data_IF_308392398574
#
_entry.id   IF_308392398574
#
_cell.length_a   1.000
_cell.length_b   1.000
_cell.length_c   1.000
_cell.angle_alpha   90.00
_cell.angle_beta   90.00
_cell.angle_gamma   90.00
#
_symmetry.space_group_name_H-M   'P 1'
#
loop_
_entity.id
_entity.type
_entity.pdbx_description
1 polymer ?
#
# COMPACT_ATOMS: atom_id res chain seq x y z
N UNK A 1 53.10 23.43 -36.21
CA UNK A 1 51.48 23.24 -36.29
C UNK A 1 51.03 22.34 -35.52
N UNK A 2 50.69 22.38 -33.98
CA UNK A 2 49.86 21.61 -32.64
C UNK A 2 48.81 21.58 -33.11
N UNK A 3 47.86 20.55 -33.40
CA UNK A 3 46.73 20.46 -33.26
C UNK A 3 46.22 20.09 -31.53
N UNK A 4 45.40 21.11 -31.28
CA UNK A 4 44.10 20.92 -29.93
C UNK A 4 43.30 20.00 -30.12
N UNK A 5 43.56 19.11 -28.92
CA UNK A 5 42.51 18.50 -28.77
C UNK A 5 41.28 18.79 -27.63
N UNK A 6 39.96 18.76 -28.17
CA UNK A 6 39.23 19.23 -27.21
C UNK A 6 38.95 18.26 -25.68
N UNK A 7 39.51 18.97 -24.82
CA UNK A 7 39.00 18.12 -23.30
C UNK A 7 37.76 18.11 -23.26
N UNK A 8 37.63 16.38 -23.39
CA UNK A 8 36.34 15.73 -22.89
C UNK A 8 36.16 16.06 -20.93
N UNK A 9 35.52 17.55 -20.89
CA UNK A 9 35.12 18.01 -19.51
C UNK A 9 34.13 16.79 -19.01
N UNK A 10 33.72 15.45 -18.60
CA UNK A 10 33.27 14.54 -18.12
C UNK A 10 33.11 15.32 -16.82
N UNK A 11 31.94 15.89 -16.63
CA UNK A 11 31.53 16.37 -15.22
C UNK A 11 30.96 15.36 -14.22
N UNK A 12 31.95 15.21 -12.61
CA UNK A 12 31.78 14.29 -12.06
C UNK A 12 30.46 14.87 -10.83
N UNK A 13 29.48 15.20 -11.26
CA UNK A 13 28.52 15.21 -10.56
C UNK A 13 27.21 14.28 -10.28
N UNK A 14 27.78 13.07 -9.84
CA UNK A 14 27.11 12.26 -9.99
C UNK A 14 26.00 12.19 -8.38
N UNK A 15 25.43 13.19 -8.47
CA UNK A 15 24.16 13.93 -8.05
C UNK A 15 22.88 12.73 -8.53
N UNK A 16 22.74 11.44 -7.32
CA UNK A 16 21.47 10.83 -7.64
C UNK A 16 20.21 11.81 -7.41
N UNK A 17 19.81 11.84 -8.88
CA UNK A 17 18.64 13.13 -8.58
C UNK A 17 17.43 11.59 -8.62
N UNK A 18 16.74 12.61 -8.12
CA UNK A 18 15.59 12.30 -7.17
C UNK A 18 14.78 11.35 -8.20
N UNK A 19 14.06 10.00 -8.22
CA UNK A 19 13.50 9.59 -9.37
C UNK A 19 12.00 10.27 -9.31
N UNK A 20 11.71 10.81 -10.83
CA UNK A 20 10.27 11.17 -11.36
C UNK A 20 9.45 10.46 -11.11
N UNK A 21 8.43 11.00 -10.16
CA UNK A 21 7.34 9.90 -9.55
C UNK A 21 6.06 10.62 -10.37
N UNK A 22 5.13 9.13 -10.69
CA UNK A 22 3.33 9.53 -10.87
C UNK A 22 2.83 8.92 -10.16
N UNK A 23 1.68 10.05 -9.39
CA UNK A 23 1.03 9.36 -8.59
C UNK A 23 0.15 8.47 -8.99
N UNK A 24 -0.64 7.60 -8.50
CA UNK A 24 -1.88 7.25 -9.16
C UNK A 24 -2.87 7.04 -7.87
N UNK A 25 -4.25 7.36 -8.45
CA UNK A 25 -5.52 7.20 -7.44
C UNK A 25 -6.45 6.43 -8.28
N UNK A 26 -7.34 4.78 -7.77
CA UNK A 26 -8.12 4.60 -8.29
C UNK A 26 -9.35 4.86 -7.36
N UNK A 27 -10.49 5.45 -8.03
CA UNK A 27 -11.51 5.42 -7.55
C UNK A 27 -12.82 4.73 -8.10
N UNK A 28 -13.82 4.47 -7.55
CA UNK A 28 -15.31 3.20 -8.31
C UNK A 28 -16.61 3.90 -7.59
N UNK A 29 -16.72 4.85 -6.56
CA UNK A 29 -18.22 5.21 -5.92
C UNK A 29 -18.38 6.39 -5.60
N UNK A 30 -18.84 7.03 -5.77
CA UNK A 30 -19.81 8.65 -5.20
C UNK A 30 -19.60 8.48 -3.48
N UNK A 31 -19.72 7.12 -2.62
CA UNK A 31 -20.03 7.55 -1.57
C UNK A 31 -18.31 7.73 -0.91
N UNK A 32 -17.64 8.14 -1.74
CA UNK A 32 -16.29 8.16 -1.25
C UNK A 32 -15.79 9.50 -1.87
N UNK A 33 -17.04 9.84 -2.60
CA UNK A 33 -16.58 11.41 -2.81
C UNK A 33 -15.67 12.65 -2.09
N UNK A 34 -15.60 12.58 -1.18
CA UNK A 34 -15.08 13.49 -0.15
C UNK A 34 -13.54 13.59 0.52
N UNK A 35 -13.56 11.32 0.41
CA UNK A 35 -12.37 11.60 0.90
C UNK A 35 -11.70 11.37 -0.48
N UNK A 36 -11.92 10.89 -1.41
CA UNK A 36 -11.61 11.11 -2.88
C UNK A 36 -10.67 12.49 -3.21
N UNK A 37 -11.66 13.90 -2.89
CA UNK A 37 -11.32 14.98 -2.63
C UNK A 37 -10.23 14.78 -1.71
N UNK A 38 -10.23 14.98 -0.63
CA UNK A 38 -9.12 15.02 0.40
C UNK A 38 -8.12 14.10 0.12
N UNK A 39 -8.11 13.23 -0.35
CA UNK A 39 -6.60 12.55 -1.02
C UNK A 39 -6.02 13.21 -2.11
N UNK A 40 -6.50 13.32 -3.06
CA UNK A 40 -6.05 13.95 -4.14
C UNK A 40 -5.54 15.80 -3.59
N UNK A 41 -6.18 16.61 -2.64
CA UNK A 41 -5.70 17.88 -2.13
C UNK A 41 -4.37 17.33 -1.09
N UNK A 42 -4.35 16.25 -0.61
CA UNK A 42 -3.56 16.10 0.17
C UNK A 42 -1.94 15.64 -1.15
N UNK A 43 -2.09 15.32 -2.03
CA UNK A 43 -0.79 15.06 -2.97
C UNK A 43 -0.83 16.65 -3.02
N UNK A 44 -1.46 17.75 -3.59
CA UNK A 44 -1.10 19.18 -3.70
C UNK A 44 -0.48 19.73 -2.62
N UNK A 45 -0.28 19.15 -1.43
CA UNK A 45 0.54 19.82 -0.62
C UNK A 45 1.81 18.89 0.08
N UNK A 46 2.25 18.21 -1.26
CA UNK A 46 3.02 17.63 -0.93
C UNK A 46 4.59 18.62 -1.44
N UNK A 47 5.44 18.25 -0.44
CA UNK A 47 6.60 18.88 -0.13
C UNK A 47 7.86 19.24 -1.33
N UNK A 48 7.43 17.89 -1.82
CA UNK A 48 8.36 16.95 -2.89
C UNK A 48 7.24 17.12 -4.35
N UNK A 49 6.63 17.83 -5.06
CA UNK A 49 5.87 17.50 -6.09
C UNK A 49 6.24 16.14 -6.59
N UNK A 50 4.40 15.70 -7.38
CA UNK A 50 4.98 14.67 -7.97
C UNK A 50 5.00 14.98 -9.63
N UNK A 51 5.28 14.01 -10.82
CA UNK A 51 5.27 15.18 -12.17
C UNK A 51 3.70 14.99 -12.64
N UNK A 52 3.34 14.29 -12.37
CA UNK A 52 1.83 13.88 -12.50
C UNK A 52 1.00 12.97 -11.70
N UNK A 53 -0.20 13.22 -11.64
CA UNK A 53 -1.39 12.78 -10.68
C UNK A 53 -2.46 12.12 -11.63
N UNK A 54 -2.26 11.14 -11.59
CA UNK A 54 -3.33 9.80 -12.49
C UNK A 54 -4.38 9.45 -11.79
N UNK A 55 -5.85 9.65 -11.49
CA UNK A 55 -6.94 9.23 -11.12
C UNK A 55 -7.53 8.48 -12.19
N UNK A 56 -7.66 6.70 -11.78
CA UNK A 56 -8.39 6.18 -12.55
C UNK A 56 -9.57 5.57 -11.82
N UNK A 57 -10.80 5.52 -13.03
CA UNK A 57 -12.09 5.25 -12.26
C UNK A 57 -12.52 3.68 -13.23
N UNK A 58 -12.78 2.89 -12.19
CA UNK A 58 -13.13 1.71 -12.14
C UNK A 58 -14.67 1.31 -12.25
N UNK A 59 -14.70 1.26 -13.96
CA UNK A 59 -16.49 0.58 -13.96
C UNK A 59 -17.48 1.90 -13.51
N UNK A 60 -17.35 3.17 -13.99
CA UNK A 60 -18.43 3.87 -13.19
C UNK A 60 -18.19 5.15 -14.25
N UNK A 61 -18.85 4.96 -15.34
CA UNK A 61 -18.44 6.42 -16.16
C UNK A 61 -19.17 7.64 -15.99
N UNK A 62 -20.19 7.50 -14.84
CA UNK A 62 -20.72 9.17 -14.29
C UNK A 62 -20.06 9.53 -13.72
N UNK A 63 -19.14 9.10 -12.86
CA UNK A 63 -18.53 9.42 -11.45
C UNK A 63 -16.34 9.65 -12.89
N UNK A 64 -16.43 9.24 -14.04
CA UNK A 64 -15.24 9.82 -14.79
C UNK A 64 -16.07 11.01 -15.47
N UNK A 65 -17.10 10.99 -15.75
CA UNK A 65 -17.53 12.78 -16.30
C UNK A 65 -17.33 13.60 -15.66
N UNK A 66 -18.00 13.23 -14.12
CA UNK A 66 -17.61 13.99 -13.17
C UNK A 66 -16.33 14.27 -12.28
N UNK A 67 -15.34 13.39 -12.69
CA UNK A 67 -14.42 13.64 -11.75
C UNK A 67 -13.61 14.66 -13.23
N UNK A 68 -13.85 14.71 -14.41
CA UNK A 68 -13.47 15.24 -15.28
C UNK A 68 -13.59 16.21 -15.49
N UNK A 69 -14.94 16.93 -14.97
CA UNK A 69 -15.39 18.41 -14.97
C UNK A 69 -15.19 18.81 -13.85
N UNK A 70 -14.96 18.65 -12.64
CA UNK A 70 -14.69 19.56 -11.25
C UNK A 70 -12.86 19.34 -10.78
N UNK A 71 -12.79 17.98 -10.59
CA UNK A 71 -11.25 17.95 -10.25
C UNK A 71 -10.20 18.93 -11.15
N UNK A 72 -10.22 19.10 -12.12
CA UNK A 72 -9.35 20.03 -13.00
C UNK A 72 -9.73 21.23 -12.43
N UNK A 73 -10.44 21.71 -12.30
CA UNK A 73 -11.05 23.46 -11.64
C UNK A 73 -10.15 23.28 -10.00
N UNK A 74 -10.91 22.25 -8.98
CA UNK A 74 -10.45 22.27 -7.73
C UNK A 74 -9.05 22.29 -7.91
N UNK A 75 -8.00 21.32 -8.47
CA UNK A 75 -6.48 21.37 -8.28
C UNK A 75 -6.13 22.66 -9.65
N UNK A 76 -6.67 23.43 -10.01
CA UNK A 76 -5.72 24.34 -10.85
C UNK A 76 -4.51 25.04 -10.43
N UNK A 77 -4.27 25.16 -8.86
CA UNK A 77 -3.39 25.62 -8.68
C UNK A 77 -1.96 24.57 -8.21
N UNK A 78 -2.40 23.00 -8.59
CA UNK A 78 -1.39 22.23 -8.26
C UNK A 78 0.09 22.19 -9.56
N UNK A 79 1.25 21.96 -8.90
CA UNK A 79 2.18 22.22 -9.83
C UNK A 79 2.19 21.45 -10.85
N UNK A 80 1.68 20.52 -11.16
CA UNK A 80 1.40 18.97 -11.84
C UNK A 80 0.43 18.97 -12.95
N UNK A 81 0.87 18.44 -14.28
CA UNK A 81 -0.40 17.60 -14.76
C UNK A 81 -1.07 16.99 -14.42
N UNK A 82 -2.93 16.94 -13.92
CA UNK A 82 -3.85 16.07 -13.45
C UNK A 82 -4.41 15.44 -14.56
N UNK A 83 -4.66 14.06 -14.96
CA UNK A 83 -5.65 13.14 -15.88
C UNK A 83 -6.76 12.58 -15.00
N UNK A 84 -7.52 12.21 -15.43
CA UNK A 84 -8.46 11.60 -15.23
C UNK A 84 -8.99 10.72 -16.55
N UNK A 85 -8.96 8.98 -16.53
CA UNK A 85 -9.14 7.93 -16.94
C UNK A 85 -9.63 6.95 -16.50
N UNK A 86 -10.57 6.29 -17.54
CA UNK A 86 -11.56 4.62 -17.11
C UNK A 86 -10.46 3.48 -17.11
N UNK A 87 -10.92 2.59 -16.20
CA UNK A 87 -10.07 1.21 -16.44
C UNK A 87 -10.72 0.65 -17.73
N UNK A 88 -9.63 0.01 -18.27
CA UNK A 88 -9.30 -0.44 -19.46
C UNK A 88 -10.20 -2.12 -19.55
N UNK A 89 -9.52 -2.65 -18.17
CA UNK A 89 -9.46 -3.93 -18.39
C UNK A 89 -10.70 -4.34 -17.23
N UNK A 90 -11.31 -5.89 -17.70
CA UNK A 90 -12.70 -6.42 -17.01
C UNK A 90 -12.87 -6.72 -15.26
N UNK A 91 -10.98 -6.63 -15.11
CA UNK A 91 -10.56 -6.76 -13.75
C UNK A 91 -10.38 -5.25 -13.41
N UNK A 92 -11.18 -5.15 -11.67
CA UNK A 92 -11.38 -4.18 -10.71
C UNK A 92 -9.97 -2.92 -10.33
N UNK A 93 -10.02 -3.34 -8.97
CA UNK A 93 -8.66 -2.31 -8.71
C UNK A 93 -7.05 -2.87 -9.31
N UNK A 94 -6.92 -3.95 -9.07
CA UNK A 94 -5.86 -4.54 -10.28
C UNK A 94 -5.81 -3.74 -11.91
N UNK A 95 -6.85 -3.45 -12.87
CA UNK A 95 -7.03 -3.24 -13.77
C UNK A 95 -6.75 -1.73 -13.76
N UNK A 96 -6.91 -1.05 -13.22
CA UNK A 96 -7.62 0.38 -12.86
C UNK A 96 -6.26 0.59 -12.77
N UNK A 97 -5.47 0.42 -11.61
CA UNK A 97 -3.78 0.40 -11.42
C UNK A 97 -2.76 0.50 -12.58
N UNK A 98 -3.42 -0.61 -13.03
CA UNK A 98 -2.51 -1.06 -14.90
C UNK A 98 -2.64 -0.14 -15.72
N UNK A 99 -4.22 0.14 -15.92
CA UNK A 99 -5.12 1.24 -17.04
C UNK A 99 -3.69 2.21 -16.67
N UNK A 100 -3.51 2.68 -15.41
CA UNK A 100 -2.98 4.04 -14.87
C UNK A 100 -1.38 3.96 -14.74
N UNK A 101 -0.75 3.04 -14.79
CA UNK A 101 0.58 3.21 -14.90
C UNK A 101 1.14 2.53 -16.69
N UNK A 102 0.67 2.16 -17.25
CA UNK A 102 0.23 2.35 -18.60
C UNK A 102 0.56 3.76 -19.40
N UNK A 103 0.06 4.27 -18.76
CA UNK A 103 0.30 5.67 -19.46
C UNK A 103 0.90 6.40 -18.66
N UNK A 104 1.51 6.17 -17.58
CA UNK A 104 2.57 6.68 -16.56
C UNK A 104 3.37 7.26 -17.15
N UNK A 105 4.68 8.06 -16.77
CA UNK A 105 5.91 8.77 -17.43
C UNK A 105 6.82 8.78 -16.00
N UNK A 106 6.10 8.62 -14.84
CA UNK A 106 7.38 8.41 -13.78
C UNK A 106 7.93 7.01 -13.94
N UNK A 107 9.24 7.73 -13.29
CA UNK A 107 10.57 6.52 -12.86
C UNK A 107 10.16 5.58 -12.04
N UNK A 108 9.11 6.08 -10.91
CA UNK A 108 8.45 5.43 -9.95
C UNK A 108 6.93 5.65 -10.15
N UNK A 109 5.82 4.97 -9.73
CA UNK A 109 4.76 5.02 -9.22
C UNK A 109 4.03 4.64 -8.29
N UNK A 110 3.73 5.57 -7.40
CA UNK A 110 3.05 5.57 -6.48
C UNK A 110 1.64 5.51 -5.96
N UNK A 111 0.77 4.26 -5.50
CA UNK A 111 -0.35 4.31 -5.66
C UNK A 111 -0.68 4.97 -4.25
N UNK A 112 -1.92 5.58 -4.02
CA UNK A 112 -2.24 6.00 -2.93
C UNK A 112 -3.99 5.92 -2.56
N UNK A 113 -4.63 5.13 -1.81
CA UNK A 113 -5.84 4.86 -1.88
C UNK A 113 -6.71 6.07 -1.92
N UNK A 114 -8.06 5.52 -2.83
CA UNK A 114 -8.98 6.99 -2.86
C UNK A 114 -9.86 7.27 -1.79
N UNK A 115 -9.35 6.43 -0.26
CA UNK A 115 -9.78 6.79 1.21
C UNK A 115 -8.48 7.50 1.94
N UNK A 116 -7.27 7.34 1.43
CA UNK A 116 -6.06 7.53 2.34
C UNK A 116 -5.24 9.04 1.63
N UNK A 117 -5.19 9.54 2.93
CA UNK A 117 -4.76 11.43 2.84
C UNK A 117 -3.17 11.16 3.41
N UNK A 118 -2.12 12.00 2.48
CA UNK A 118 -0.54 12.06 2.65
C UNK A 118 -0.14 13.01 3.38
N UNK A 119 0.39 12.97 4.01
CA UNK A 119 1.60 13.97 4.79
C UNK A 119 2.30 14.69 3.54
N UNK A 120 2.74 16.05 4.54
CA UNK A 120 3.31 16.48 3.26
C UNK A 120 4.56 15.82 2.64
N UNK A 121 5.30 15.48 3.66
CA UNK A 121 6.71 14.42 3.59
C UNK A 121 6.57 13.65 2.89
N UNK A 122 5.42 12.97 2.67
CA UNK A 122 5.37 11.56 2.32
C UNK A 122 5.88 11.00 0.64
N UNK A 123 5.73 11.97 -0.16
CA UNK A 123 6.62 11.33 -1.41
C UNK A 123 8.15 11.44 -1.47
N UNK A 124 8.44 12.44 -0.41
CA UNK A 124 10.14 12.65 0.17
C UNK A 124 10.33 10.98 0.85
N UNK A 125 9.75 10.82 1.69
CA UNK A 125 10.16 9.71 2.16
C UNK A 125 9.84 8.54 2.06
N UNK A 126 8.79 8.41 1.16
CA UNK A 126 8.40 7.07 -0.14
C UNK A 126 9.61 7.17 -0.93
N UNK A 127 10.09 8.12 -1.85
CA UNK A 127 11.17 8.06 -3.13
C UNK A 127 12.97 7.65 -2.26
N UNK A 128 12.62 8.64 -0.94
CA UNK A 128 14.78 8.46 -0.73
C UNK A 128 14.83 6.95 -0.78
N UNK A 129 14.24 6.09 -0.45
CA UNK A 129 14.30 4.60 -0.33
C UNK A 129 15.09 4.06 -1.76
N UNK A 130 14.32 4.93 -2.90
CA UNK A 130 15.02 4.63 -4.63
C UNK A 130 16.37 5.07 -4.82
N UNK A 131 17.11 5.78 -3.78
CA UNK A 131 18.64 6.47 -3.95
C UNK A 131 19.54 5.20 -4.19
N UNK A 132 19.17 3.82 -3.44
CA UNK A 132 19.97 2.38 -3.75
C UNK A 132 19.00 1.88 -5.06
N UNK A 133 19.64 1.47 -5.80
CA UNK A 133 19.32 1.01 -7.21
C UNK A 133 18.65 -0.83 -7.55
N UNK A 134 19.08 -1.01 -5.92
CA UNK A 134 18.56 -2.87 -5.78
C UNK A 134 17.16 -2.53 -4.83
N UNK A 135 16.80 -1.36 -4.50
CA UNK A 135 15.72 -0.91 -4.16
C UNK A 135 14.39 -1.17 -5.10
N UNK A 136 13.41 -1.57 -5.34
CA UNK A 136 12.05 -2.18 -6.33
C UNK A 136 10.60 -1.41 -5.93
N UNK A 137 10.61 -1.78 -4.87
CA UNK A 137 8.96 -1.47 -4.26
C UNK A 137 9.44 -0.86 -3.02
N UNK A 138 8.75 -0.11 -2.56
CA UNK A 138 8.59 0.81 -1.63
C UNK A 138 7.00 0.81 -0.75
N UNK A 139 7.13 0.26 0.44
CA UNK A 139 5.54 0.42 1.20
C UNK A 139 5.73 1.75 2.48
N UNK A 140 4.65 2.55 2.80
CA UNK A 140 5.03 3.65 3.78
C UNK A 140 4.04 3.21 4.55
N UNK A 141 3.41 3.71 5.46
CA UNK A 141 2.31 3.61 7.14
C UNK A 141 1.50 4.10 7.26
N UNK A 142 0.11 3.11 6.57
CA UNK A 142 -1.27 3.51 5.90
C UNK A 142 -1.57 3.55 7.77
N UNK A 143 -1.54 4.79 8.65
CA UNK A 143 -1.57 5.02 9.61
C UNK A 143 -3.71 4.90 9.70
N UNK A 144 -4.18 4.24 10.94
CA UNK A 144 -5.66 4.24 10.73
C UNK A 144 -6.22 5.71 10.84
N UNK A 145 -6.99 6.40 10.33
CA UNK A 145 -7.97 7.45 11.12
C UNK A 145 -9.55 6.84 11.19
N UNK A 146 -9.69 7.31 11.95
CA UNK A 146 -11.31 6.09 12.37
C UNK A 146 -12.07 7.62 12.69
N UNK A 147 -13.33 6.52 11.63
CA UNK A 147 -14.55 7.69 11.50
C UNK A 147 -15.40 7.77 12.82
N UNK A 148 -14.71 6.63 13.95
CA UNK A 148 -15.55 7.01 15.15
C UNK A 148 -13.96 6.27 16.31
N UNK A 149 -14.28 6.28 17.96
CA UNK A 149 -13.29 6.29 18.78
C UNK A 149 -12.81 4.40 18.51
N UNK A 150 -11.87 4.33 18.16
CA UNK A 150 -11.12 3.09 17.90
C UNK A 150 -11.48 1.64 19.47
N UNK A 151 -12.60 0.40 18.95
CA UNK A 151 -12.99 -0.06 20.28
C UNK A 151 -11.96 -0.29 20.95
N UNK A 152 -12.00 -0.51 22.55
CA UNK A 152 -10.92 -0.55 22.96
C UNK A 152 -10.42 -2.27 23.22
N UNK A 153 -11.43 -3.17 22.85
CA UNK A 153 -10.95 -4.52 22.13
C UNK A 153 -10.04 -5.18 21.33
N UNK A 154 -10.04 -4.26 20.62
CA UNK A 154 -9.46 -4.31 19.19
C UNK A 154 -7.72 -4.21 19.40
N UNK A 155 -6.95 -5.61 18.55
CA UNK A 155 -5.85 -4.93 19.01
C UNK A 155 -4.93 -4.47 18.19
N UNK A 156 -3.82 -3.39 18.07
CA UNK A 156 -3.51 -3.15 17.21
C UNK A 156 -2.62 -3.99 16.21
N UNK A 157 -2.14 -4.93 15.88
CA UNK A 157 -1.22 -5.88 16.20
C UNK A 157 -2.37 -6.18 14.71
N UNK A 158 -3.59 -6.06 15.13
CA UNK A 158 -4.97 -6.70 13.59
C UNK A 158 -4.84 -5.25 13.07
N UNK A 159 -4.35 -4.17 12.83
CA UNK A 159 -4.66 -3.30 11.95
C UNK A 159 -4.34 -3.61 10.62
N UNK A 160 -4.15 -4.12 9.90
CA UNK A 160 -4.19 -4.99 8.61
C UNK A 160 -5.36 -5.73 8.11
N UNK A 161 -5.92 -6.21 8.83
CA UNK A 161 -7.50 -6.20 8.37
C UNK A 161 -8.17 -4.85 8.18
N UNK A 162 -8.04 -3.64 8.32
CA UNK A 162 -8.44 -2.24 7.97
C UNK A 162 -7.89 -2.09 6.19
N UNK A 163 -6.65 -2.85 6.57
CA UNK A 163 -5.59 -1.96 5.49
C UNK A 163 -4.32 -0.96 5.74
N UNK A 164 -4.21 -1.19 7.03
CA UNK A 164 -3.39 -0.11 7.79
C UNK A 164 -1.93 -0.59 8.84
N UNK A 165 -1.12 0.32 9.02
CA UNK A 165 -0.55 0.13 10.00
C UNK A 165 -0.68 -0.66 10.82
N UNK A 166 0.35 -1.97 11.45
CA UNK A 166 -0.33 -3.07 12.19
C UNK A 166 0.99 -2.83 13.35
N UNK A 167 1.17 -2.83 14.66
CA UNK A 167 2.50 -3.24 15.55
C UNK A 167 2.70 -4.74 14.88
N UNK A 168 4.12 -4.33 14.86
CA UNK A 168 5.10 -5.59 14.39
C UNK A 168 5.23 -5.18 13.27
N UNK A 169 5.13 -4.13 12.59
CA UNK A 169 6.17 -3.79 11.25
C UNK A 169 7.47 -2.94 11.72
N UNK A 170 8.57 -3.12 10.69
CA UNK A 170 9.61 -2.32 11.61
C UNK A 170 9.26 -0.87 12.06
N UNK A 171 10.47 -0.76 12.89
CA UNK A 171 10.17 0.65 13.53
C UNK A 171 11.27 2.39 12.25
N UNK A 172 11.72 1.26 11.50
CA UNK A 172 12.75 2.05 11.01
C UNK A 172 12.58 1.73 9.40
N UNK A 173 13.15 2.09 8.52
CA UNK A 173 13.55 1.40 7.07
C UNK A 173 14.33 0.03 6.98
N UNK A 174 13.51 -0.68 6.19
CA UNK A 174 14.14 -2.05 6.76
C UNK A 174 12.86 -2.84 5.23
N UNK A 175 13.76 -3.93 5.01
CA UNK A 175 13.19 -5.10 4.53
C UNK A 175 12.08 -5.90 4.50
N UNK A 176 10.45 -6.12 4.05
CA UNK A 176 9.64 -6.25 4.46
C UNK A 176 9.05 -7.78 3.52
N UNK A 177 7.94 -8.47 3.62
CA UNK A 177 7.63 -9.69 2.68
C UNK A 177 6.17 -9.17 2.18
N UNK A 178 5.93 -7.90 2.37
CA UNK A 178 5.02 -7.52 1.32
C UNK A 178 4.33 -5.90 1.73
N UNK A 179 4.43 -4.92 0.42
CA UNK A 179 3.60 -3.81 0.97
C UNK A 179 2.04 -3.36 1.38
N UNK A 180 1.67 -2.22 1.78
CA UNK A 180 0.07 -2.11 1.80
C UNK A 180 -0.52 -1.42 1.08
N UNK A 181 -1.41 -2.31 0.29
CA UNK A 181 -2.10 -1.05 -1.17
C UNK A 181 -2.46 0.17 -0.92
N UNK A 182 -2.56 0.64 0.01
CA UNK A 182 -3.24 2.11 0.73
C UNK A 182 -1.88 3.07 0.21
N UNK A 183 -0.96 2.52 0.49
CA UNK A 183 0.44 2.99 0.35
C UNK A 183 1.58 2.46 -0.22
N UNK A 184 2.05 2.02 -1.38
CA UNK A 184 2.87 1.26 -1.73
C UNK A 184 3.43 2.27 -3.28
N UNK A 185 4.41 1.61 -3.58
CA UNK A 185 5.21 2.28 -4.26
C UNK A 185 6.34 1.01 -5.19
N UNK A 186 6.50 1.25 -6.54
CA UNK A 186 7.25 0.58 -7.36
C UNK A 186 8.06 1.25 -8.62
N UNK A 187 9.44 0.92 -8.77
CA UNK A 187 9.86 1.19 -10.15
C UNK A 187 9.04 0.81 -11.34
N UNK A 188 8.23 1.69 -12.30
CA UNK A 188 7.41 1.43 -13.20
C UNK A 188 8.21 0.65 -14.21
N UNK A 189 9.38 0.60 -14.83
CA UNK A 189 9.66 -0.70 -15.34
C UNK A 189 9.52 -2.15 -15.31
N UNK A 190 9.52 -2.25 -13.62
CA UNK A 190 9.59 -3.86 -12.85
C UNK A 190 8.00 -3.90 -13.24
N UNK A 191 6.83 -3.49 -12.66
CA UNK A 191 5.90 -3.76 -12.96
C UNK A 191 5.16 -4.03 -14.69
N UNK A 192 5.85 -3.03 -15.77
CA UNK A 192 5.42 -3.31 -16.69
C UNK A 192 6.04 -4.63 -17.50
N UNK A 193 6.85 -4.51 -16.66
CA UNK A 193 7.96 -6.03 -17.38
C UNK A 193 6.91 -7.16 -17.38
N UNK A 194 5.51 -7.13 -15.72
CA UNK A 194 4.92 -8.49 -15.80
C UNK A 194 3.66 -7.87 -16.48
N UNK A 195 3.64 -7.08 -16.93
CA UNK A 195 1.92 -6.77 -17.74
C UNK A 195 1.19 -6.38 -16.89
N UNK A 196 1.74 -5.12 -15.41
CA UNK A 196 0.67 -5.00 -14.67
C UNK A 196 -0.13 -5.37 -13.80
N UNK A 197 -0.71 -5.32 -12.48
CA UNK A 197 -1.14 -6.22 -11.48
C UNK A 197 -1.88 -7.52 -12.35
N UNK A 198 -1.61 -8.59 -11.45
CA UNK A 198 -2.23 -9.57 -12.12
C UNK A 198 -3.38 -10.21 -11.00
N UNK A 199 -3.72 -9.33 -10.27
CA UNK A 199 -4.87 -9.61 -8.96
C UNK A 199 -5.72 -8.50 -8.31
N UNK A 200 -6.79 -8.51 -8.33
CA UNK A 200 -7.92 -7.94 -7.88
C UNK A 200 -7.72 -7.64 -6.36
N UNK A 201 -7.75 -8.62 -5.80
CA UNK A 201 -7.89 -8.35 -4.39
C UNK A 201 -6.58 -8.86 -3.42
N UNK A 202 -5.56 -8.68 -4.01
CA UNK A 202 -4.16 -9.50 -2.72
C UNK A 202 -3.31 -8.44 -3.99
N UNK A 203 -3.41 -7.43 -4.45
CA UNK A 203 -2.49 -7.26 -6.07
C UNK A 203 -1.18 -6.06 -5.01
N UNK A 204 -1.06 -5.95 -4.24
CA UNK A 204 -0.30 -5.52 -2.90
C UNK A 204 0.77 -6.73 -2.73
N UNK A 205 0.43 -7.25 -2.16
CA UNK A 205 1.02 -8.52 -2.36
C UNK A 205 1.57 -9.86 -3.21
N UNK A 206 0.46 -9.46 -4.44
CA UNK A 206 1.02 -9.95 -5.47
C UNK A 206 2.18 -9.12 -6.13
N UNK A 207 2.13 -8.33 -6.18
CA UNK A 207 3.41 -7.16 -6.59
C UNK A 207 4.55 -7.14 -5.47
N UNK A 208 4.10 -7.50 -4.48
CA UNK A 208 5.31 -7.72 -2.92
C UNK A 208 6.55 -9.21 -3.32
N UNK A 209 5.56 -10.05 -3.74
CA UNK A 209 6.46 -11.52 -4.33
C UNK A 209 6.81 -11.04 -5.52
N UNK A 210 6.08 -10.96 -6.77
CA UNK A 210 6.98 -10.80 -7.68
C UNK A 210 8.30 -10.42 -7.47
N UNK A 211 8.36 -9.14 -6.96
CA UNK A 211 9.69 -8.09 -6.65
C UNK A 211 10.20 -9.30 -6.15
N UNK A 212 9.89 -9.68 -4.92
CA UNK A 212 10.83 -10.38 -4.02
C UNK A 212 11.85 -11.67 -5.07
N UNK A 213 10.44 -12.21 -5.83
CA UNK A 213 11.45 -13.46 -6.79
C UNK A 213 12.32 -13.09 -7.46
N UNK A 214 11.91 -11.90 -8.39
CA UNK A 214 12.88 -11.05 -9.56
C UNK A 214 14.15 -10.56 -8.96
N UNK A 215 14.13 -10.00 -7.93
CA UNK A 215 15.31 -9.25 -7.34
C UNK A 215 15.59 -9.49 -6.16
N UNK A 216 14.71 -10.61 -5.23
CA UNK A 216 15.43 -11.17 -4.07
C UNK A 216 14.70 -10.03 -2.93
N UNK A 217 15.06 -10.63 -1.74
CA UNK A 217 14.30 -10.38 -0.21
C UNK A 217 14.56 -8.60 0.18
N UNK A 218 15.75 -7.92 -0.55
CA UNK A 218 16.15 -6.31 0.13
C UNK A 218 15.10 -5.90 -0.97
N UNK A 219 14.86 -5.99 -2.31
CA UNK A 219 14.00 -5.25 -3.32
C UNK A 219 12.64 -4.51 -2.75
N UNK A 220 11.82 -5.11 -1.72
CA UNK A 220 10.86 -4.63 -0.87
C UNK A 220 11.06 -3.99 0.49
N UNK A 221 10.72 -2.52 0.40
CA UNK A 221 10.95 -2.01 1.78
C UNK A 221 10.35 -1.51 2.19
N UNK A 222 9.84 -1.48 3.66
CA UNK A 222 8.87 -0.25 4.29
C UNK A 222 9.99 0.56 4.72
N UNK A 223 9.07 1.88 4.45
CA UNK A 223 9.41 3.06 5.31
C UNK A 223 8.40 3.67 6.12
N UNK A 224 8.80 3.46 7.34
CA UNK A 224 7.89 4.08 8.66
C UNK A 224 7.27 5.65 8.31
N UNK A 225 8.28 6.38 7.71
CA UNK A 225 8.12 8.01 7.97
C UNK A 225 7.63 8.56 6.47
N UNK A 226 7.22 7.87 5.42
CA UNK A 226 6.21 7.86 4.46
C UNK A 226 4.57 7.93 4.40
N UNK A 227 4.28 8.67 5.76
CA UNK A 227 2.82 8.25 6.33
C UNK A 227 1.47 8.94 5.15
N UNK A 228 0.38 8.06 5.30
CA UNK A 228 -0.62 8.31 4.64
C UNK A 228 -1.40 8.37 5.97
N UNK A 229 -2.71 9.10 6.09
CA UNK A 229 -4.03 8.38 7.07
C UNK A 229 -5.20 7.85 5.85
N UNK A 230 -5.31 6.88 6.50
CA UNK A 230 -6.12 5.78 5.86
C UNK A 230 -7.44 5.38 6.66
N UNK A 231 -8.40 6.47 6.01
CA UNK A 231 -9.89 5.83 6.84
C UNK A 231 -10.58 4.37 7.08
N UNK A 232 -10.97 4.98 7.93
CA UNK A 232 -11.67 3.31 8.70
C UNK A 232 -13.17 3.49 9.36
N UNK A 233 -14.20 3.41 8.23
CA UNK A 233 -15.42 3.56 8.87
C UNK A 233 -15.53 2.34 9.72
N UNK A 234 -16.97 3.12 10.48
CA UNK A 234 -17.62 2.66 11.97
C UNK A 234 -17.96 1.64 11.61
N UNK A 235 -18.41 1.12 10.72
CA UNK A 235 -18.75 -0.40 10.10
C UNK A 235 -18.34 -1.42 9.87
N UNK A 236 -16.33 -0.77 9.94
CA UNK A 236 -15.90 -2.29 10.03
C UNK A 236 -15.43 -2.61 11.44
N UNK A 237 -15.58 -1.57 12.43
CA UNK A 237 -15.34 -1.78 13.91
C UNK A 237 -16.26 -2.42 14.64
N UNK A 238 -16.37 -3.47 13.97
CA UNK A 238 -17.55 -5.02 14.61
C UNK A 238 -16.94 -6.05 14.89
N UNK A 239 -17.20 -6.92 15.64
CA UNK A 239 -16.60 -8.30 15.41
C UNK A 239 -17.12 -8.92 14.36
N UNK A 240 -18.20 -8.48 13.41
CA UNK A 240 -18.72 -9.65 12.75
C UNK A 240 -17.60 -9.03 11.39
N UNK A 241 -17.16 -7.67 11.14
CA UNK A 241 -16.23 -7.63 10.42
C UNK A 241 -14.93 -8.06 10.19
N UNK A 242 -14.80 -7.73 11.94
CA UNK A 242 -13.07 -8.43 12.45
C UNK A 242 -12.78 -9.99 11.95
N UNK A 243 -13.67 -10.77 12.30
CA UNK A 243 -13.39 -12.32 12.02
C UNK A 243 -13.97 -12.68 10.53
N UNK A 244 -14.67 -12.07 10.07
CA UNK A 244 -14.87 -12.15 8.37
C UNK A 244 -13.27 -12.12 7.67
N UNK A 245 -13.04 -10.91 8.01
CA UNK A 245 -11.82 -10.26 7.70
C UNK A 245 -10.71 -11.37 7.98
N UNK A 246 -10.55 -11.45 9.22
CA UNK A 246 -9.54 -12.66 9.44
C UNK A 246 -9.89 -13.86 8.50
N UNK A 247 -10.64 -14.69 8.11
CA UNK A 247 -10.79 -15.84 7.85
C UNK A 247 -10.75 -15.45 6.08
N UNK A 248 -11.72 -14.49 4.92
CA UNK A 248 -11.75 -14.70 4.02
C UNK A 248 -10.32 -13.88 3.55
N UNK A 249 -9.48 -12.47 4.14
CA UNK A 249 -8.36 -12.15 3.18
C UNK A 249 -7.67 -13.42 3.62
N UNK A 250 -7.43 -14.43 4.41
CA UNK A 250 -6.23 -15.67 4.43
C UNK A 250 -6.63 -16.52 3.23
N UNK A 251 -7.65 -16.98 3.43
CA UNK A 251 -8.05 -17.72 2.08
C UNK A 251 -8.15 -17.19 0.88
N UNK A 252 -8.19 -15.94 0.94
CA UNK A 252 -8.07 -15.44 -0.56
C UNK A 252 -6.50 -15.14 -0.89
N UNK A 253 -5.60 -15.21 0.29
CA UNK A 253 -4.01 -15.01 0.21
C UNK A 253 -3.83 -16.49 -1.02
N UNK A 254 -4.23 -17.79 -0.08
CA UNK A 254 -4.06 -18.66 -0.99
C UNK A 254 -4.14 -19.28 -2.16
N UNK A 255 -5.50 -18.27 -2.73
CA UNK A 255 -6.26 -18.44 -3.73
C UNK A 255 -4.98 -18.08 -4.67
N UNK A 256 -4.92 -16.35 -4.28
CA UNK A 256 -4.01 -15.75 -5.15
C UNK A 256 -2.48 -16.33 -5.53
N UNK A 257 -2.32 -17.12 -4.56
CA UNK A 257 -0.83 -17.52 -4.85
C UNK A 257 -0.57 -19.03 -5.18
N UNK A 258 -1.83 -19.72 -5.98
CA UNK A 258 -1.61 -20.62 -6.44
C UNK A 258 -0.66 -20.71 -7.76
N UNK A 259 0.21 -21.63 -7.82
CA UNK A 259 1.00 -21.62 -8.70
C UNK A 259 2.74 -20.52 -8.55
N UNK A 260 2.62 -19.70 -7.28
CA UNK A 260 3.99 -19.37 -6.86
C UNK A 260 4.62 -20.31 -5.99
N UNK A 261 5.71 -19.51 -5.26
CA UNK A 261 6.37 -20.66 -4.65
C UNK A 261 5.87 -20.21 -3.07
N UNK A 262 5.11 -21.82 -2.55
CA UNK A 262 4.20 -21.57 -1.66
C UNK A 262 4.67 -21.37 -0.31
N UNK A 263 6.26 -21.89 -0.15
CA UNK A 263 6.82 -22.00 0.67
C UNK A 263 7.20 -20.58 1.44
N UNK A 264 7.34 -19.81 0.81
CA UNK A 264 7.90 -18.55 0.64
C UNK A 264 6.78 -17.48 1.73
N UNK A 265 5.55 -18.01 1.10
CA UNK A 265 4.50 -17.45 1.64
C UNK A 265 4.08 -17.68 3.09
N UNK A 266 4.34 -18.69 3.26
CA UNK A 266 3.91 -19.55 4.59
C UNK A 266 4.84 -19.14 5.83
N UNK A 267 6.26 -18.84 4.85
CA UNK A 267 7.25 -18.11 6.19
C UNK A 267 6.81 -17.10 6.45
N UNK A 268 6.50 -16.04 5.92
CA UNK A 268 6.04 -14.28 5.70
C UNK A 268 5.34 -14.59 7.30
N UNK A 269 3.95 -15.34 7.08
CA UNK A 269 2.47 -15.66 8.04
C UNK A 269 3.42 -16.32 9.11
N UNK A 270 4.35 -17.42 9.22
CA UNK A 270 4.69 -17.60 10.65
C UNK A 270 5.93 -16.90 11.03
N UNK A 271 6.32 -15.85 10.35
CA UNK A 271 7.26 -15.01 11.31
C UNK A 271 6.27 -14.25 11.55
N UNK A 272 5.40 -13.42 11.23
CA UNK A 272 4.31 -12.56 11.51
C UNK A 272 3.49 -13.40 13.04
N UNK A 273 3.14 -14.87 12.91
CA UNK A 273 2.51 -15.19 13.89
C UNK A 273 3.44 -15.19 14.72
N UNK A 274 4.42 -15.44 14.87
CA UNK A 274 6.05 -16.05 15.49
C UNK A 274 6.31 -15.13 16.82
N UNK A 275 6.28 -13.94 15.76
CA UNK A 275 6.80 -12.72 16.30
C UNK A 275 6.24 -11.53 17.03
N UNK A 276 4.81 -11.09 16.11
CA UNK A 276 4.08 -9.98 16.17
C UNK A 276 3.28 -10.71 17.26
N UNK A 277 2.03 -11.28 17.39
CA UNK A 277 1.10 -12.56 17.46
C UNK A 277 1.93 -12.99 19.13
N UNK A 278 3.11 -13.20 18.99
CA UNK A 278 3.14 -13.95 20.31
C UNK A 278 4.05 -13.23 21.43
N UNK A 279 4.07 -11.68 20.80
CA UNK A 279 4.44 -11.09 21.71
C UNK A 279 3.09 -10.19 22.13
N UNK A 280 2.27 -10.14 21.61
CA UNK A 280 0.85 -9.74 21.80
C UNK A 280 0.05 -10.20 23.18
N UNK A 281 0.34 -11.61 22.29
CA UNK A 281 -0.14 -12.37 23.52
C UNK A 281 0.55 -12.40 24.97
N UNK A 282 1.48 -12.47 24.95
CA UNK A 282 2.46 -11.83 26.68
C UNK A 282 2.33 -10.77 27.07
N UNK A 283 1.98 -9.54 26.42
CA UNK A 283 1.84 -8.42 26.26
C UNK A 283 -0.04 -8.35 27.01
N UNK A 284 -0.91 -8.70 26.52
CA UNK A 284 -2.25 -8.77 27.08
C UNK A 284 -2.33 -9.90 28.10
N UNK A 285 -1.59 -11.11 28.39
CA UNK A 285 -1.49 -11.49 29.64
C UNK A 285 -1.15 -10.30 30.58
N UNK A 286 -0.20 -9.94 30.61
CA UNK A 286 0.53 -8.59 31.75
C UNK A 286 -0.17 -7.62 31.87
N UNK A 287 -1.00 -7.31 30.95
CA UNK A 287 -2.35 -6.12 31.27
C UNK A 287 -3.09 -6.70 32.02
N UNK A 288 -3.76 -8.45 31.20
CA UNK A 288 -4.32 -8.73 32.40
C UNK A 288 -4.14 -8.93 33.93
N UNK A 289 -2.81 -9.09 34.22
CA UNK A 289 -2.38 -9.55 35.74
C UNK A 289 -2.65 -7.72 36.15
N UNK A 290 -2.42 -7.11 35.60
CA UNK A 290 -2.66 -5.23 35.85
C UNK A 290 -3.92 -4.93 36.13
N UNK A 291 -5.11 -5.84 35.57
CA UNK A 291 -6.07 -5.63 35.98
C UNK A 291 -6.91 -4.88 34.73
N UNK A 292 -6.07 -4.60 33.54
CA UNK A 292 -6.89 -3.80 32.68
C UNK A 292 -8.35 -5.24 32.03
N UNK A 293 -9.39 -4.15 32.01
CA UNK A 293 -10.64 -4.81 32.22
C UNK A 293 -10.81 -5.72 30.51
N UNK A 294 -10.28 -4.88 29.71
CA UNK A 294 -9.73 -4.93 28.23
C UNK A 294 -8.91 -6.14 27.24
N UNK A 295 -8.33 -6.49 28.53
CA UNK A 295 -7.26 -7.49 28.14
C UNK A 295 -7.61 -8.75 27.79
N UNK A 296 -8.88 -9.78 28.83
CA UNK A 296 -9.30 -10.88 28.09
C UNK A 296 -9.83 -10.47 26.79
N UNK A 297 -10.21 -9.62 26.31
CA UNK A 297 -11.08 -9.42 24.97
C UNK A 297 -10.03 -9.04 23.83
N UNK A 298 -9.09 -8.55 23.85
CA UNK A 298 -7.88 -8.44 23.56
C UNK A 298 -7.02 -9.78 22.95
N UNK A 299 -6.69 -10.49 23.97
CA UNK A 299 -6.29 -11.75 24.14
C UNK A 299 -6.98 -12.93 23.08
N UNK A 300 -8.43 -12.78 23.48
CA UNK A 300 -9.55 -13.95 22.64
C UNK A 300 -9.65 -13.06 21.13
N UNK A 301 -9.17 -11.48 20.68
CA UNK A 301 -9.08 -11.33 19.56
C UNK A 301 -8.19 -11.73 18.65
N UNK A 302 -6.68 -11.72 19.46
CA UNK A 302 -5.61 -12.88 18.99
C UNK A 302 -5.73 -13.80 18.43
N UNK A 303 -6.26 -14.21 19.93
CA UNK A 303 -6.71 -15.78 19.56
C UNK A 303 -7.70 -16.17 18.04
N UNK A 304 -8.69 -15.61 18.29
CA UNK A 304 -9.35 -15.98 16.95
C UNK A 304 -9.01 -15.33 16.08
N UNK A 305 -8.18 -13.98 15.81
CA UNK A 305 -7.48 -14.05 14.32
C UNK A 305 -6.78 -15.45 13.88
N UNK A 306 -5.38 -15.52 14.62
CA UNK A 306 -4.63 -17.00 14.63
C UNK A 306 -5.57 -18.42 14.38
N UNK A 307 -6.64 -18.42 14.76
CA UNK A 307 -7.34 -19.65 14.32
C UNK A 307 -8.41 -19.48 13.01
N UNK A 308 -9.17 -18.30 12.88
CA UNK A 308 -9.44 -18.10 11.69
C UNK A 308 -9.16 -17.67 10.33
N UNK A 309 -7.39 -17.40 10.75
CA UNK A 309 -6.22 -17.14 9.87
C UNK A 309 -6.02 -18.15 9.34
N UNK A 310 -5.73 -19.30 9.92
CA UNK A 310 -5.52 -20.64 10.08
C UNK A 310 -6.26 -21.54 9.06
N UNK A 311 -7.71 -21.30 9.34
CA UNK A 311 -9.15 -21.78 9.12
C UNK A 311 -9.09 -21.36 7.53
N UNK A 312 -8.83 -20.24 7.17
CA UNK A 312 -9.09 -18.98 6.28
C UNK A 312 -8.26 -20.30 5.01
N UNK A 313 -6.74 -20.21 5.63
CA UNK A 313 -5.81 -20.35 4.67
C UNK A 313 -6.06 -22.14 4.31
N UNK A 314 -6.12 -22.87 5.37
CA UNK A 314 -6.75 -24.20 5.26
C UNK A 314 -7.60 -24.39 3.74
N UNK A 315 -8.88 -23.58 4.05
CA UNK A 315 -10.23 -23.68 3.53
C UNK A 315 -9.60 -22.92 2.27
N UNK A 316 -8.64 -22.04 1.79
CA UNK A 316 -8.66 -21.65 0.32
C UNK A 316 -7.11 -22.69 -0.08
N UNK A 317 -7.04 -24.03 0.61
CA UNK A 317 -6.11 -24.88 -0.38
C UNK A 317 -6.96 -25.94 -0.39
N UNK A 318 -8.38 -26.20 -0.33
CA UNK A 318 -8.69 -27.37 -0.80
C UNK A 318 -9.96 -27.05 -1.92
N UNK A 319 -9.76 -25.62 -2.77
CA UNK A 319 -10.41 -25.47 -3.18
C UNK A 319 -9.51 -25.63 -4.71
#
# INVERSE_FOLDING_TARGET
MSANTPDDQISRDGGVTAPRVSVIICAYTFERWELLTKSLLSVAQQDQPPIEVILCIDHNHEMYERCGAEFPVTLASAPWPFRVIENRYDSRLGGARTSAAEIATGDVLAFLDDDAFATPSWLRCLTAAYADPGVVAVGGAPIASYESPRPRWFPFECNWIFGCAYRGLPEHRAPIDHVIGANMSIRREALMSWGGFQSDNHDDMDLSHRTIHAYGPASVLYEPEAVVHHFVPKARLTWNYFWRRCYFVNRGKVAAFRGMDQASNLRAELRFARRSLSRALVKESAELLRGDPYAPVRYLALVSALALGGAGAISGRLR
#
